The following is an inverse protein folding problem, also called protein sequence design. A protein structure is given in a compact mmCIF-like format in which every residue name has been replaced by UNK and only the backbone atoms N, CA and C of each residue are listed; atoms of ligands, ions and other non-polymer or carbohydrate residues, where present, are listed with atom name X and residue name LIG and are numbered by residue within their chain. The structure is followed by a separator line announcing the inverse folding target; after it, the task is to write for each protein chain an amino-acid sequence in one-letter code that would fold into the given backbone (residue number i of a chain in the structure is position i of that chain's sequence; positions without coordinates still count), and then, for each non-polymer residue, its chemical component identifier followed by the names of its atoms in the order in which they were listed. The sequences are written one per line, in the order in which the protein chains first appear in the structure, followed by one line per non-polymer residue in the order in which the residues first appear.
data_IF_152212146096
#
_entry.id   IF_152212146096
#
_cell.length_a   1.000
_cell.length_b   1.000
_cell.length_c   1.000
_cell.angle_alpha   90.00
_cell.angle_beta   90.00
_cell.angle_gamma   90.00
#
_symmetry.space_group_name_H-M   'P 1'
#
loop_
_entity.id
_entity.type
_entity.pdbx_description
1 polymer ?
#
# COMPACT_ATOMS: atom_id res chain seq x y z
N UNK A 1 91.74 -53.71 -2.05
CA UNK A 1 90.96 -52.92 -2.76
C UNK A 1 90.65 -51.99 -1.85
N UNK A 2 90.98 -50.52 -2.33
CA UNK A 2 90.35 -49.02 -2.04
C UNK A 2 89.82 -48.16 -2.42
N UNK A 3 88.48 -48.18 -3.20
CA UNK A 3 88.05 -47.23 -4.11
C UNK A 3 88.22 -45.72 -3.84
N UNK A 4 89.59 -45.32 -4.60
CA UNK A 4 89.50 -43.80 -4.67
C UNK A 4 88.53 -42.83 -5.82
N UNK A 5 87.49 -42.58 -5.19
CA UNK A 5 86.34 -42.07 -5.80
C UNK A 5 87.59 -40.54 -5.53
N UNK A 6 87.72 -39.67 -7.07
CA UNK A 6 87.94 -38.29 -7.13
C UNK A 6 86.73 -37.51 -7.53
N UNK A 7 86.27 -36.64 -6.94
CA UNK A 7 85.20 -35.75 -6.75
C UNK A 7 85.87 -34.92 -7.94
N UNK A 8 84.97 -34.76 -9.41
CA UNK A 8 85.14 -33.75 -10.03
C UNK A 8 84.21 -32.25 -9.25
N UNK A 9 85.27 -31.63 -9.07
CA UNK A 9 84.56 -30.06 -8.80
C UNK A 9 83.96 -29.31 -10.16
N UNK A 10 83.26 -29.23 -10.76
CA UNK A 10 82.88 -28.20 -11.69
C UNK A 10 82.48 -26.89 -11.01
N UNK A 11 83.49 -26.28 -10.59
CA UNK A 11 83.36 -25.03 -10.18
C UNK A 11 82.58 -24.11 -11.34
N UNK A 12 81.98 -23.85 -11.60
CA UNK A 12 81.10 -22.73 -12.50
C UNK A 12 81.81 -21.29 -11.92
N UNK A 13 82.18 -20.13 -13.18
CA UNK A 13 82.83 -19.39 -12.79
C UNK A 13 82.41 -18.62 -12.01
N UNK A 14 82.26 -17.80 -10.48
CA UNK A 14 81.86 -17.19 -9.88
C UNK A 14 81.50 -15.52 -10.51
N UNK A 15 82.16 -14.72 -11.67
CA UNK A 15 81.70 -13.71 -11.83
C UNK A 15 80.27 -14.00 -13.46
N UNK A 16 80.17 -15.40 -13.49
CA UNK A 16 79.10 -15.73 -14.55
C UNK A 16 78.16 -16.02 -13.32
N UNK A 17 78.08 -16.18 -12.60
CA UNK A 17 76.72 -16.46 -11.43
C UNK A 17 76.32 -15.17 -10.52
N UNK A 18 77.09 -14.00 -10.58
CA UNK A 18 77.15 -12.69 -10.10
C UNK A 18 76.42 -11.90 -11.09
N UNK A 19 76.71 -11.83 -12.68
CA UNK A 19 76.19 -11.32 -13.50
C UNK A 19 75.07 -12.01 -14.08
N UNK A 20 74.85 -13.31 -13.92
CA UNK A 20 72.82 -13.73 -13.69
C UNK A 20 72.63 -13.31 -12.04
N UNK A 21 73.06 -12.91 -11.30
CA UNK A 21 72.05 -12.11 -9.91
C UNK A 21 71.98 -11.37 -10.24
N UNK A 22 72.53 -10.26 -10.76
CA UNK A 22 72.31 -8.69 -10.43
C UNK A 22 71.24 -8.53 -12.00
N UNK A 23 71.30 -9.38 -13.18
CA UNK A 23 69.90 -9.48 -14.04
C UNK A 23 68.85 -9.82 -13.35
N UNK A 24 69.02 -10.79 -12.52
CA UNK A 24 67.76 -11.37 -11.61
C UNK A 24 67.07 -10.31 -10.94
N UNK A 25 68.17 -9.23 -10.52
CA UNK A 25 67.79 -8.31 -8.84
C UNK A 25 67.06 -7.02 -10.09
N UNK A 26 67.46 -6.68 -11.38
CA UNK A 26 67.13 -5.72 -11.98
C UNK A 26 65.75 -5.73 -12.63
N UNK A 27 65.30 -7.20 -12.78
CA UNK A 27 63.99 -7.91 -13.64
C UNK A 27 63.13 -7.55 -12.19
N UNK A 28 63.45 -8.22 -10.89
CA UNK A 28 63.08 -8.44 -9.81
C UNK A 28 62.30 -6.92 -9.33
N UNK A 29 63.43 -5.84 -9.46
CA UNK A 29 62.73 -4.27 -9.06
C UNK A 29 61.77 -3.85 -10.47
N UNK A 30 61.51 -4.30 -11.41
CA UNK A 30 60.87 -3.68 -12.85
C UNK A 30 59.27 -4.26 -12.55
N UNK A 31 59.83 -6.02 -11.85
CA UNK A 31 58.52 -6.30 -11.57
C UNK A 31 57.64 -5.75 -10.29
N UNK A 32 58.30 -5.74 -9.80
CA UNK A 32 57.89 -4.87 -8.07
C UNK A 32 57.19 -3.12 -9.00
N UNK A 33 58.18 -2.74 -9.61
CA UNK A 33 57.73 -1.40 -9.84
C UNK A 33 56.65 -1.59 -10.54
N UNK A 34 56.17 -2.71 -11.67
CA UNK A 34 54.83 -2.54 -12.18
C UNK A 34 53.44 -2.94 -11.06
N UNK A 35 54.23 -4.32 -10.12
CA UNK A 35 53.21 -4.46 -9.37
C UNK A 35 52.61 -3.33 -8.66
N UNK A 36 53.47 -2.57 -8.07
CA UNK A 36 53.60 -1.32 -7.26
C UNK A 36 52.26 0.17 -8.29
N UNK A 37 52.43 -0.25 -9.18
CA UNK A 37 51.74 0.75 -10.12
C UNK A 37 50.11 -0.09 -10.67
N UNK A 38 50.35 -0.99 -10.59
CA UNK A 38 48.76 -1.88 -10.89
C UNK A 38 48.01 -1.55 -9.94
N UNK A 39 48.91 -2.16 -8.53
CA UNK A 39 47.93 -1.47 -7.37
C UNK A 39 47.24 -0.36 -7.42
N UNK A 40 48.03 0.72 -7.16
CA UNK A 40 47.61 2.31 -7.46
C UNK A 40 46.06 2.25 -8.56
N UNK A 41 46.59 1.75 -9.61
CA UNK A 41 45.56 1.78 -10.73
C UNK A 41 44.85 1.27 -9.98
N UNK A 42 44.83 0.19 -9.84
CA UNK A 42 43.61 -1.02 -9.27
C UNK A 42 42.52 0.42 -8.09
N UNK A 43 43.12 0.66 -7.44
CA UNK A 43 42.91 1.58 -6.17
C UNK A 43 42.07 2.82 -6.53
N UNK A 44 42.30 3.67 -7.79
CA UNK A 44 41.77 4.57 -8.42
C UNK A 44 40.48 4.04 -9.12
N UNK A 45 40.53 3.15 -10.05
CA UNK A 45 39.18 1.91 -10.62
C UNK A 45 38.68 1.62 -9.53
N UNK A 46 38.98 1.35 -8.39
CA UNK A 46 37.84 0.86 -7.22
C UNK A 46 36.93 2.34 -7.19
N UNK A 47 37.53 3.54 -6.61
CA UNK A 47 36.61 4.50 -6.01
C UNK A 47 36.65 4.84 -6.98
N UNK A 48 36.70 5.26 -8.15
CA UNK A 48 36.13 5.81 -9.85
C UNK A 48 34.71 4.57 -10.02
N UNK A 49 34.73 3.31 -9.91
CA UNK A 49 33.48 2.37 -9.91
C UNK A 49 32.63 2.77 -8.59
N UNK A 50 32.67 3.22 -7.12
CA UNK A 50 32.32 3.36 -6.12
C UNK A 50 31.61 4.65 -6.77
N UNK A 51 32.09 6.10 -7.54
CA UNK A 51 31.46 6.68 -7.78
C UNK A 51 30.52 6.80 -8.95
N UNK A 52 30.77 6.05 -9.76
CA UNK A 52 29.76 5.75 -10.95
C UNK A 52 28.62 4.92 -9.97
N UNK A 53 28.62 4.40 -9.35
CA UNK A 53 27.68 3.45 -8.58
C UNK A 53 26.88 4.88 -7.69
N UNK A 54 27.41 5.47 -7.19
CA UNK A 54 26.70 6.53 -6.73
C UNK A 54 25.93 7.38 -7.69
N UNK A 55 26.34 8.07 -8.74
CA UNK A 55 25.70 8.43 -9.31
C UNK A 55 24.92 7.63 -10.64
N UNK A 56 25.15 6.76 -10.52
CA UNK A 56 23.51 5.99 -11.07
C UNK A 56 22.67 6.13 -10.30
N UNK A 57 22.80 5.76 -8.84
CA UNK A 57 21.89 5.65 -7.62
C UNK A 57 21.37 7.26 -7.75
N UNK A 58 21.89 8.46 -7.89
CA UNK A 58 21.43 9.51 -7.85
C UNK A 58 20.50 9.87 -9.04
N UNK A 59 21.37 9.33 -10.38
CA UNK A 59 20.14 9.37 -11.79
C UNK A 59 19.44 8.78 -11.70
N UNK A 60 18.57 7.92 -10.59
CA UNK A 60 17.53 7.34 -10.61
C UNK A 60 16.60 7.42 -9.87
N UNK A 61 17.27 8.42 -8.73
CA UNK A 61 16.63 8.91 -7.92
C UNK A 61 15.54 10.33 -8.62
N UNK A 62 16.88 10.86 -9.58
CA UNK A 62 16.23 12.28 -10.00
C UNK A 62 15.37 11.58 -11.04
N UNK A 63 15.65 10.55 -12.08
CA UNK A 63 14.63 9.69 -13.08
C UNK A 63 13.19 9.63 -12.35
N UNK A 64 12.54 9.07 -11.17
CA UNK A 64 11.93 8.95 -10.26
C UNK A 64 11.11 10.40 -10.06
N UNK A 65 11.82 11.11 -9.33
CA UNK A 65 11.31 12.44 -9.19
C UNK A 65 10.70 13.02 -10.70
N UNK A 66 11.46 12.67 -11.72
CA UNK A 66 11.24 13.81 -13.04
C UNK A 66 9.99 13.17 -13.52
N UNK A 67 9.13 11.74 -13.08
CA UNK A 67 7.78 10.87 -13.36
C UNK A 67 6.82 11.55 -12.28
N UNK A 68 6.02 12.38 -12.06
CA UNK A 68 4.95 13.00 -11.35
C UNK A 68 4.43 11.65 -10.74
N UNK A 69 4.18 10.36 -11.04
CA UNK A 69 3.29 9.20 -10.40
C UNK A 69 4.54 8.66 -9.89
N UNK A 70 5.87 8.90 -9.60
CA UNK A 70 7.02 8.34 -9.02
C UNK A 70 7.50 8.95 -7.89
N UNK A 71 7.07 10.41 -7.91
CA UNK A 71 7.28 11.09 -6.62
C UNK A 71 6.76 11.00 -5.13
N UNK A 72 7.68 11.16 -3.94
CA UNK A 72 7.19 10.73 -2.85
C UNK A 72 5.08 11.06 -2.60
N UNK A 73 4.14 10.91 -3.04
CA UNK A 73 2.95 11.38 -2.72
C UNK A 73 3.00 10.78 -1.03
N UNK A 74 3.44 10.43 -0.46
CA UNK A 74 3.08 10.64 0.91
C UNK A 74 3.06 11.96 1.74
N UNK A 75 3.41 13.53 1.40
CA UNK A 75 2.93 14.40 2.02
C UNK A 75 1.63 14.73 1.79
N UNK A 76 1.39 14.37 0.27
CA UNK A 76 -0.31 15.12 0.11
C UNK A 76 -1.34 13.93 0.21
N UNK A 77 -1.48 12.54 0.36
CA UNK A 77 -2.32 11.70 0.51
C UNK A 77 -2.19 10.77 2.07
N UNK A 78 -3.27 10.50 2.32
CA UNK A 78 -3.31 9.59 3.72
C UNK A 78 -2.60 8.82 3.71
N UNK A 79 -1.65 8.13 4.56
CA UNK A 79 -0.94 6.82 4.95
C UNK A 79 -2.39 5.54 4.67
N UNK A 80 -1.57 4.43 4.86
CA UNK A 80 -2.68 2.90 5.09
C UNK A 80 -3.30 2.95 6.78
N UNK A 81 -2.20 3.70 7.21
CA UNK A 81 -2.62 3.81 9.00
C UNK A 81 -3.26 4.91 9.18
N UNK A 82 -3.36 6.28 8.64
CA UNK A 82 -3.58 7.57 8.74
C UNK A 82 -5.93 7.35 7.99
N UNK A 83 -5.40 6.17 7.29
CA UNK A 83 -7.04 5.70 6.75
C UNK A 83 -7.60 4.56 7.46
N UNK A 84 -6.98 4.22 8.46
CA UNK A 84 -7.37 3.11 9.06
C UNK A 84 -8.01 3.77 10.68
N UNK A 85 -7.43 4.66 10.88
CA UNK A 85 -7.81 5.15 12.28
C UNK A 85 -8.51 6.03 11.87
N UNK A 86 -8.39 6.64 10.21
CA UNK A 86 -10.41 7.55 9.68
C UNK A 86 -11.55 6.76 9.63
N UNK A 87 -11.47 5.58 9.38
CA UNK A 87 -12.64 4.88 9.86
C UNK A 87 -12.96 4.58 11.06
N UNK A 88 -11.94 4.23 12.11
CA UNK A 88 -11.97 3.93 13.17
C UNK A 88 -13.11 5.18 13.78
N UNK A 89 -12.57 6.21 13.65
CA UNK A 89 -13.18 7.58 14.27
C UNK A 89 -14.28 7.74 13.40
N UNK A 90 -14.34 7.12 12.26
CA UNK A 90 -15.92 7.24 11.48
C UNK A 90 -16.88 6.63 12.56
N UNK A 91 -16.58 4.99 12.57
CA UNK A 91 -16.98 3.98 12.97
C UNK A 91 -17.88 4.79 14.34
N UNK A 92 -17.35 5.50 14.88
CA UNK A 92 -17.31 5.80 16.59
C UNK A 92 -18.29 7.09 16.22
N UNK A 93 -17.84 8.18 15.81
CA UNK A 93 -18.61 9.22 15.62
C UNK A 93 -19.50 8.99 14.88
N UNK A 94 -19.23 9.55 13.60
CA UNK A 94 -20.09 9.68 12.32
C UNK A 94 -21.37 8.63 12.16
N UNK A 95 -20.97 7.51 12.37
CA UNK A 95 -21.88 6.72 12.44
C UNK A 95 -22.75 5.98 13.61
N UNK A 96 -22.24 6.49 14.85
CA UNK A 96 -23.01 6.46 16.17
C UNK A 96 -24.00 8.05 15.51
N UNK A 97 -23.73 9.14 15.96
CA UNK A 97 -24.40 9.74 15.50
C UNK A 97 -25.93 10.08 14.35
N UNK A 98 -25.21 9.53 13.18
CA UNK A 98 -26.33 8.85 12.48
C UNK A 98 -27.12 7.67 12.74
N UNK A 99 -26.49 6.89 13.46
CA UNK A 99 -27.52 5.73 13.70
C UNK A 99 -28.08 6.30 15.02
N UNK A 100 -27.92 7.02 16.28
CA UNK A 100 -28.55 7.49 17.12
C UNK A 100 -29.75 8.40 17.12
N UNK A 101 -29.18 9.36 16.36
CA UNK A 101 -29.63 10.64 16.02
C UNK A 101 -31.26 10.75 15.03
N UNK A 102 -30.62 9.91 14.52
CA UNK A 102 -31.93 9.85 12.40
C UNK A 102 -32.16 8.23 12.56
N UNK A 103 -31.41 7.45 12.66
CA UNK A 103 -31.73 5.97 12.37
C UNK A 103 -32.73 5.08 13.30
N UNK A 104 -32.39 5.02 14.73
CA UNK A 104 -33.21 4.20 16.07
C UNK A 104 -34.55 5.23 15.93
N UNK A 105 -34.53 6.53 15.64
CA UNK A 105 -35.76 7.03 16.10
C UNK A 105 -36.97 6.75 15.36
N UNK A 106 -36.74 6.63 13.54
CA UNK A 106 -37.33 6.73 12.31
C UNK A 106 -37.64 5.35 11.61
N UNK A 107 -36.78 3.83 12.49
CA UNK A 107 -36.38 3.11 11.66
C UNK A 107 -36.15 1.72 12.53
N UNK A 108 -37.08 1.05 11.92
CA UNK A 108 -36.53 -0.48 12.54
C UNK A 108 -35.47 -1.12 12.07
N UNK A 109 -34.99 -2.45 12.69
CA UNK A 109 -33.38 -3.10 11.98
C UNK A 109 -33.28 -3.08 10.43
N UNK A 110 -34.70 -3.63 9.99
CA UNK A 110 -34.41 -3.92 8.72
C UNK A 110 -34.21 -2.54 8.04
N UNK A 111 -34.67 -1.16 8.35
CA UNK A 111 -34.55 0.08 7.73
C UNK A 111 -33.46 0.66 7.87
N UNK A 112 -32.32 0.06 9.08
CA UNK A 112 -31.20 0.37 9.67
C UNK A 112 -29.86 0.01 8.86
N UNK A 113 -30.51 -1.68 8.35
CA UNK A 113 -29.52 -2.23 7.99
C UNK A 113 -29.63 -1.92 6.01
N UNK A 114 -31.04 -1.44 5.70
CA UNK A 114 -30.99 -1.21 4.55
C UNK A 114 -30.24 0.33 3.86
N UNK A 115 -30.21 0.93 4.85
CA UNK A 115 -29.85 2.30 5.25
C UNK A 115 -28.15 2.19 5.09
N UNK A 116 -27.56 1.21 5.73
CA UNK A 116 -25.86 1.39 5.60
C UNK A 116 -25.84 0.46 4.68
N UNK A 117 -26.53 -0.72 4.53
CA UNK A 117 -25.90 -1.52 2.62
C UNK A 117 -26.13 -0.68 1.41
N UNK A 118 -27.20 -0.23 1.40
CA UNK A 118 -27.67 1.07 0.49
C UNK A 118 -26.61 2.09 0.57
N UNK A 119 -26.26 2.88 1.11
CA UNK A 119 -25.52 3.84 1.08
C UNK A 119 -24.00 3.27 0.89
N UNK A 120 -23.31 2.09 1.44
CA UNK A 120 -21.87 1.72 0.66
C UNK A 120 -22.05 1.25 -0.16
N UNK A 121 -22.88 0.34 -1.21
CA UNK A 121 -23.20 -0.24 -2.28
C UNK A 121 -23.43 1.20 -3.65
N UNK A 122 -24.27 1.70 -3.25
CA UNK A 122 -24.23 2.97 -4.35
C UNK A 122 -22.93 3.74 -4.48
N UNK A 123 -21.99 4.17 -3.32
CA UNK A 123 -20.63 4.73 -3.21
C UNK A 123 -20.05 4.10 -4.07
N UNK A 124 -19.98 2.97 -3.38
CA UNK A 124 -18.65 2.02 -3.96
C UNK A 124 -19.31 1.49 -5.56
N UNK A 125 -20.73 1.50 -6.21
CA UNK A 125 -21.01 1.89 -7.34
C UNK A 125 -20.72 3.14 -8.43
N UNK A 126 -20.40 4.39 -7.53
CA UNK A 126 -20.46 5.20 -8.34
C UNK A 126 -18.48 5.60 -8.31
N UNK A 127 -18.02 5.17 -7.63
CA UNK A 127 -16.66 4.92 -7.70
C UNK A 127 -16.09 3.87 -8.52
N UNK A 128 -16.48 2.62 -8.79
CA UNK A 128 -16.43 1.79 -9.91
C UNK A 128 -16.57 1.97 -11.53
N UNK A 129 -18.43 2.93 -11.52
CA UNK A 129 -18.78 3.51 -12.55
C UNK A 129 -17.88 4.45 -12.78
N UNK A 130 -17.03 5.01 -12.20
CA UNK A 130 -16.34 6.40 -12.83
C UNK A 130 -14.91 5.88 -13.42
N UNK A 131 -13.92 4.74 -12.81
CA UNK A 131 -13.15 4.74 -13.32
C UNK A 131 -12.89 3.50 -13.71
N UNK A 132 -13.81 2.75 -14.07
CA UNK A 132 -14.15 1.10 -15.00
C UNK A 132 -13.91 1.32 -16.34
N UNK A 133 -14.42 2.57 -16.94
CA UNK A 133 -14.50 2.88 -18.35
C UNK A 133 -12.81 3.51 -18.87
N UNK A 134 -12.01 3.99 -18.09
CA UNK A 134 -10.49 4.26 -18.21
C UNK A 134 -9.89 3.38 -17.88
N UNK A 135 -10.13 2.33 -16.97
CA UNK A 135 -9.49 1.07 -17.20
C UNK A 135 -10.06 -0.07 -18.14
N UNK A 136 -11.41 -0.29 -18.70
CA UNK A 136 -11.46 -1.00 -19.81
C UNK A 136 -10.75 -0.33 -20.99
N UNK A 137 -10.44 0.61 -21.20
CA UNK A 137 -9.87 1.53 -22.59
C UNK A 137 -8.30 1.39 -22.11
N UNK A 138 -7.55 1.43 -21.06
CA UNK A 138 -6.52 1.07 -20.84
C UNK A 138 -6.00 -0.86 -21.20
N UNK A 139 -6.80 -1.28 -20.98
CA UNK A 139 -6.96 -2.99 -20.95
C UNK A 139 -6.97 -3.08 -22.58
N UNK A 140 -7.99 -2.92 -23.33
CA UNK A 140 -8.01 -2.61 -24.73
C UNK A 140 -7.05 -2.60 -25.77
N UNK A 141 -6.41 -0.98 -25.19
CA UNK A 141 -5.31 -0.95 -26.23
C UNK A 141 -4.42 -1.05 -25.44
N UNK A 142 -3.71 -2.01 -24.45
CA UNK A 142 -2.63 -2.21 -24.01
C UNK A 142 -2.55 -3.72 -24.59
N UNK A 143 -3.68 -4.69 -24.90
CA UNK A 143 -4.09 -5.88 -25.36
C UNK A 143 -4.09 -6.52 -24.03
N UNK A 144 -4.41 -6.04 -22.77
CA UNK A 144 -4.23 -6.87 -21.75
C UNK A 144 -5.52 -7.31 -21.62
N UNK A 145 -5.50 -8.72 -20.56
CA UNK A 145 -6.48 -9.09 -19.80
C UNK A 145 -7.13 -8.61 -18.73
N UNK A 146 -6.46 -8.13 -17.99
CA UNK A 146 -6.48 -7.54 -16.77
C UNK A 146 -5.57 -5.99 -16.30
N UNK A 147 -5.99 -5.35 -15.67
CA UNK A 147 -4.97 -4.23 -14.66
C UNK A 147 -4.85 -4.54 -13.55
N UNK A 148 -3.44 -5.73 -13.20
CA UNK A 148 -3.06 -5.83 -12.11
C UNK A 148 -1.63 -5.69 -11.60
N UNK A 149 -1.27 -6.01 -10.54
CA UNK A 149 -0.04 -5.79 -10.19
C UNK A 149 1.16 -4.48 -10.82
N UNK A 150 2.43 -4.19 -10.99
CA UNK A 150 2.90 -3.10 -11.26
C UNK A 150 1.56 -1.70 -12.27
N UNK A 151 1.42 -2.24 -12.93
CA UNK A 151 0.43 -1.24 -13.87
C UNK A 151 -0.51 -0.55 -12.80
N UNK A 152 -1.30 -1.07 -12.12
CA UNK A 152 -2.20 -0.82 -11.07
C UNK A 152 -1.83 0.26 -9.71
N UNK A 153 -0.37 -0.20 -9.46
CA UNK A 153 0.03 0.50 -8.57
C UNK A 153 0.42 2.10 -8.90
N UNK A 154 0.82 1.95 -10.25
CA UNK A 154 1.49 2.69 -10.90
C UNK A 154 0.09 4.03 -10.92
N UNK A 155 -1.02 3.46 -11.70
CA UNK A 155 -2.61 4.14 -11.56
C UNK A 155 -2.42 5.11 -10.48
N UNK A 156 -2.57 3.51 -9.21
CA UNK A 156 -2.95 4.26 -7.61
C UNK A 156 -2.22 5.36 -7.04
N UNK A 157 -0.89 5.47 -7.78
CA UNK A 157 0.30 6.61 -7.60
C UNK A 157 -0.18 7.80 -8.36
N UNK A 158 -0.61 7.64 -9.28
CA UNK A 158 -0.86 9.01 -10.29
C UNK A 158 -2.55 9.57 -9.54
N UNK A 159 -2.93 8.64 -9.12
CA UNK A 159 -4.88 8.60 -8.67
C UNK A 159 -4.25 9.95 -7.18
N UNK A 160 -3.38 9.08 -6.23
CA UNK A 160 -2.90 10.10 -4.96
C UNK A 160 -2.64 10.99 -5.35
N UNK A 161 -1.89 11.30 -6.35
CA UNK A 161 -1.10 12.93 -6.64
C UNK A 161 -2.27 13.85 -6.58
N UNK A 162 -3.36 13.57 -7.09
CA UNK A 162 -4.54 14.63 -7.28
C UNK A 162 -6.21 14.27 -6.76
N UNK A 163 -5.96 12.97 -5.93
CA UNK A 163 -7.21 12.53 -5.47
C UNK A 163 -8.23 13.66 -5.28
N UNK A 164 -7.99 14.99 -4.27
CA UNK A 164 -8.96 15.48 -4.36
C UNK A 164 -9.63 16.04 -5.42
N UNK A 165 -9.18 16.67 -6.88
CA UNK A 165 -9.87 16.86 -7.92
C UNK A 165 -10.45 15.45 -8.36
N UNK A 166 -10.10 14.39 -8.45
CA UNK A 166 -10.72 13.21 -8.80
C UNK A 166 -12.11 12.75 -8.37
N UNK A 167 -12.00 13.24 -6.61
CA UNK A 167 -12.94 12.99 -5.81
C UNK A 167 -14.07 13.87 -6.56
N UNK A 168 -13.72 15.30 -6.43
CA UNK A 168 -15.21 15.85 -6.79
C UNK A 168 -15.60 15.43 -8.22
N UNK A 169 -14.73 15.56 -8.83
CA UNK A 169 -16.00 14.96 -10.09
C UNK A 169 -16.21 12.91 -10.20
N UNK A 170 -15.97 12.51 -9.28
CA UNK A 170 -16.53 11.07 -8.90
C UNK A 170 -17.65 11.26 -8.16
N UNK A 171 -17.76 12.11 -6.99
CA UNK A 171 -18.81 12.48 -6.29
C UNK A 171 -20.19 13.38 -6.93
N UNK A 172 -20.05 13.56 -7.97
CA UNK A 172 -21.08 14.53 -8.82
C UNK A 172 -22.66 14.13 -8.50
N UNK A 173 -23.00 12.36 -8.43
CA UNK A 173 -24.16 11.70 -8.72
C UNK A 173 -24.38 11.57 -6.65
N UNK A 174 -23.44 11.53 -5.78
CA UNK A 174 -23.51 11.39 -4.24
C UNK A 174 -25.00 11.95 -3.69
N UNK A 175 -25.37 13.22 -4.24
CA UNK A 175 -26.83 13.85 -4.36
C UNK A 175 -27.83 12.76 -4.38
N UNK A 176 -27.64 11.84 -5.33
CA UNK A 176 -29.11 10.85 -5.87
C UNK A 176 -29.26 9.87 -4.61
N UNK A 177 -28.13 9.36 -4.25
CA UNK A 177 -27.91 8.41 -3.66
C UNK A 177 -28.67 9.20 -1.99
N UNK A 178 -28.42 10.40 -1.20
CA UNK A 178 -29.35 11.14 -0.51
C UNK A 178 -30.81 11.04 -0.73
N UNK A 179 -31.17 11.68 -1.87
CA UNK A 179 -32.94 11.69 -2.09
C UNK A 179 -33.68 9.78 -2.36
N UNK A 180 -32.30 9.08 -2.66
CA UNK A 180 -32.71 7.45 -2.81
C UNK A 180 -33.47 6.80 -1.12
N UNK A 181 -32.55 7.31 -0.50
CA UNK A 181 -32.58 6.77 1.30
C UNK A 181 -33.78 7.58 1.79
N UNK A 182 -33.79 8.97 1.74
CA UNK A 182 -34.70 9.76 2.09
C UNK A 182 -36.24 9.08 1.66
N UNK A 183 -36.09 9.08 0.04
CA UNK A 183 -37.35 8.70 -0.55
C UNK A 183 -37.72 7.13 0.55
N UNK A 184 -37.12 6.43 0.36
CA UNK A 184 -37.30 4.89 0.34
C UNK A 184 -37.76 4.48 1.98
N UNK A 185 -36.74 5.40 2.83
CA UNK A 185 -36.96 4.96 4.27
C UNK A 185 -37.79 6.39 5.32
N UNK A 186 -38.32 7.37 4.01
CA UNK A 186 -38.82 8.71 4.70
C UNK A 186 -38.22 9.48 5.89
N UNK A 187 -37.10 9.62 5.48
CA UNK A 187 -36.11 10.35 6.52
C UNK A 187 -36.67 11.90 6.39
N UNK A 188 -36.26 12.38 7.10
CA UNK A 188 -36.57 13.69 7.59
C UNK A 188 -34.93 14.31 7.51
N UNK A 189 -34.15 13.22 8.07
CA UNK A 189 -32.51 14.78 8.38
C UNK A 189 -32.16 14.72 7.19
N UNK A 190 -32.18 15.63 6.27
CA UNK A 190 -31.40 15.38 5.20
C UNK A 190 -29.97 16.26 5.44
N UNK A 191 -29.26 17.10 6.28
CA UNK A 191 -28.57 18.01 6.33
C UNK A 191 -27.23 16.59 7.09
N UNK A 192 -27.95 15.91 8.25
CA UNK A 192 -26.71 14.63 8.32
C UNK A 192 -26.81 13.92 7.59
N UNK A 193 -27.59 13.11 6.98
CA UNK A 193 -27.32 12.56 6.35
C UNK A 193 -26.34 12.50 4.99
N UNK A 194 -26.56 14.18 4.73
CA UNK A 194 -25.55 14.32 3.60
C UNK A 194 -24.47 14.43 4.30
N UNK A 195 -24.27 14.38 5.50
CA UNK A 195 -22.76 14.88 5.93
C UNK A 195 -22.46 13.64 5.98
N UNK A 196 -23.23 12.18 6.69
CA UNK A 196 -22.75 11.12 7.05
C UNK A 196 -22.23 10.53 5.23
N UNK A 197 -22.69 10.74 4.16
CA UNK A 197 -22.48 10.39 3.02
C UNK A 197 -21.15 11.31 2.57
N UNK A 198 -21.13 12.27 2.86
CA UNK A 198 -20.30 13.24 2.27
C UNK A 198 -18.58 12.02 2.85
N UNK A 199 -18.72 11.73 4.31
CA UNK A 199 -17.62 11.43 4.92
C UNK A 199 -17.53 10.22 4.67
N UNK A 200 -18.28 9.07 4.53
CA UNK A 200 -18.59 7.98 4.01
C UNK A 200 -18.12 7.89 2.25
N UNK A 201 -18.19 8.38 1.70
CA UNK A 201 -17.59 8.53 0.67
C UNK A 201 -16.35 9.25 0.27
N UNK A 202 -15.96 9.69 0.87
CA UNK A 202 -14.49 10.18 1.01
C UNK A 202 -13.74 9.24 1.68
N UNK A 203 -14.18 8.51 2.49
CA UNK A 203 -13.29 7.74 3.01
C UNK A 203 -12.83 6.20 1.99
N UNK A 204 -14.10 5.50 1.41
CA UNK A 204 -14.44 4.57 0.37
C UNK A 204 -13.79 4.77 -0.42
N UNK A 205 -13.63 6.45 -1.08
CA UNK A 205 -12.90 6.54 -2.15
C UNK A 205 -11.25 6.43 -1.92
N UNK A 206 -10.78 6.78 -0.87
CA UNK A 206 -9.21 7.54 -0.36
C UNK A 206 -8.70 5.22 -0.48
N UNK A 207 -9.32 4.97 0.06
CA UNK A 207 -9.75 3.12 0.51
C UNK A 207 -9.30 2.52 -0.97
N UNK A 208 -9.96 3.04 -1.93
CA UNK A 208 -9.92 2.50 -3.44
C UNK A 208 -8.91 2.54 -4.18
N UNK A 209 -8.49 4.19 -3.92
CA UNK A 209 -7.11 4.38 -4.89
C UNK A 209 -5.69 4.42 -3.60
N UNK A 210 -5.58 3.71 -2.50
CA UNK A 210 -4.69 3.55 -1.79
C UNK A 210 -4.02 2.45 -2.62
N UNK A 211 -2.47 2.32 -1.80
CA UNK A 211 -1.96 1.83 -2.52
C UNK A 211 -1.25 1.03 -0.83
N UNK A 212 -1.17 -0.40 -0.40
CA UNK A 212 -2.20 -1.53 -1.26
C UNK A 212 -3.62 -0.62 -1.00
N UNK A 213 -4.55 -1.41 -1.16
CA UNK A 213 -6.13 -0.85 -1.68
C UNK A 213 -6.58 -1.34 -0.21
N UNK A 214 -7.83 -1.04 0.44
CA UNK A 214 -8.09 -0.99 1.37
C UNK A 214 -10.21 -1.40 0.43
N UNK A 215 -10.31 -2.93 0.96
CA UNK A 215 -11.33 -2.86 0.84
C UNK A 215 -12.70 -3.57 1.79
N UNK A 216 -13.74 -2.94 2.02
CA UNK A 216 -15.04 -3.33 2.59
C UNK A 216 -15.98 -4.10 2.61
N UNK A 217 -16.13 -5.04 3.35
CA UNK A 217 -16.80 -6.19 3.32
C UNK A 217 -18.12 -5.94 3.24
N UNK A 218 -18.38 -5.45 2.40
CA UNK A 218 -20.18 -4.67 2.03
C UNK A 218 -21.18 -5.71 1.87
N UNK A 219 -20.79 -6.80 1.49
CA UNK A 219 -21.86 -7.79 1.58
C UNK A 219 -21.88 -8.76 2.60
N UNK A 220 -21.01 -8.11 3.88
CA UNK A 220 -21.70 -8.77 5.57
C UNK A 220 -22.46 -7.91 6.01
N UNK A 221 -22.80 -6.74 5.41
CA UNK A 221 -23.84 -5.59 6.16
C UNK A 221 -25.53 -6.45 6.48
N UNK A 222 -25.72 -6.83 7.18
CA UNK A 222 -26.81 -7.39 7.90
C UNK A 222 -26.87 -8.58 8.11
N UNK A 223 -25.92 -9.64 7.80
CA UNK A 223 -25.46 -10.31 8.18
C UNK A 223 -25.36 -10.92 9.78
N UNK A 224 -26.21 -12.26 10.15
CA UNK A 224 -26.14 -12.73 11.63
C UNK A 224 -24.92 -13.18 11.84
N UNK A 225 -23.89 -13.49 12.98
CA UNK A 225 -23.40 -14.10 13.34
C UNK A 225 -23.00 -13.65 15.01
N UNK A 226 -21.87 -14.93 15.63
CA UNK A 226 -21.53 -14.71 17.23
C UNK A 226 -20.15 -14.02 17.12
N UNK A 227 -20.79 -12.74 18.02
CA UNK A 227 -19.96 -11.49 18.08
C UNK A 227 -18.45 -12.47 19.18
N UNK A 228 -17.21 -11.46 18.56
CA UNK A 228 -15.96 -11.97 18.94
C UNK A 228 -15.37 -10.43 18.90
N UNK A 229 -14.79 -10.13 20.13
CA UNK A 229 -14.40 -9.16 20.35
C UNK A 229 -13.06 -8.76 19.55
N UNK A 230 -12.40 -9.48 19.00
CA UNK A 230 -10.90 -9.96 17.83
C UNK A 230 -11.51 -9.23 16.44
N UNK A 231 -12.78 -9.50 16.06
CA UNK A 231 -13.37 -9.01 14.66
C UNK A 231 -14.68 -7.75 14.62
N UNK A 232 -15.18 -7.67 15.55
CA UNK A 232 -16.23 -6.70 15.88
C UNK A 232 -15.93 -5.67 17.17
N UNK A 233 -16.45 -4.60 16.86
CA UNK A 233 -16.68 -3.75 17.95
C UNK A 233 -18.64 -3.36 18.22
N UNK A 234 -18.72 -3.48 19.37
CA UNK A 234 -20.48 -3.51 19.37
C UNK A 234 -20.66 -1.72 19.11
N UNK A 235 -21.63 -1.35 18.74
CA UNK A 235 -22.25 0.14 18.72
C UNK A 235 -22.39 0.53 19.76
N UNK A 236 -23.31 -0.39 21.02
CA UNK A 236 -23.79 0.55 21.90
C UNK A 236 -23.11 0.06 22.90
N UNK A 237 -21.85 -0.95 23.05
CA UNK A 237 -21.06 -1.20 23.99
C UNK A 237 -21.34 -2.54 24.68
N UNK A 238 -22.69 -3.17 24.89
CA UNK A 238 -23.24 -4.17 25.22
C UNK A 238 -23.48 -5.50 24.96
N UNK A 239 -22.09 -5.91 24.42
CA UNK A 239 -22.00 -6.57 23.40
C UNK A 239 -21.48 -8.37 24.39
N UNK A 240 -21.79 -9.26 24.52
CA UNK A 240 -20.91 -10.47 25.44
C UNK A 240 -20.46 -11.10 24.32
N UNK A 241 -19.68 -12.15 24.59
CA UNK A 241 -18.95 -12.73 23.87
C UNK A 241 -19.94 -13.90 23.39
N UNK A 242 -19.88 -14.67 22.01
CA UNK A 242 -20.93 -15.68 21.70
C UNK A 242 -22.18 -14.99 21.62
N UNK A 243 -23.10 -13.90 22.01
CA UNK A 243 -23.96 -13.38 21.89
C UNK A 243 -24.06 -13.23 20.16
N UNK A 244 -25.46 -13.39 20.18
CA UNK A 244 -25.86 -13.16 18.57
C UNK A 244 -25.80 -11.49 17.75
N UNK A 245 -25.07 -11.42 16.87
CA UNK A 245 -25.13 -9.66 16.37
C UNK A 245 -25.64 -9.72 14.86
N UNK A 246 -25.50 -8.62 14.29
CA UNK A 246 -26.08 -7.92 13.37
C UNK A 246 -24.54 -6.77 13.04
N UNK A 247 -24.09 -7.35 11.86
CA UNK A 247 -23.23 -6.69 11.21
C UNK A 247 -24.21 -4.83 10.58
N UNK A 248 -23.58 -4.18 11.48
CA UNK A 248 -24.00 -2.65 10.73
C UNK A 248 -23.42 -2.03 9.53
N UNK A 249 -22.14 -2.20 10.22
CA UNK A 249 -21.04 -1.35 9.00
C UNK A 249 -19.78 -2.50 9.24
N UNK A 250 -19.37 -2.53 7.75
CA UNK A 250 -18.50 -4.02 7.79
C UNK A 250 -17.04 -3.61 7.66
N UNK A 251 -16.43 -5.18 8.28
CA UNK A 251 -15.20 -4.78 8.47
C UNK A 251 -14.07 -4.46 6.95
N UNK A 252 -12.86 -3.83 7.32
CA UNK A 252 -12.09 -3.43 6.39
C UNK A 252 -10.88 -4.50 6.06
N UNK A 253 -9.97 -4.90 4.95
CA UNK A 253 -9.51 -5.59 4.89
C UNK A 253 -8.14 -5.33 3.80
N UNK A 254 -6.73 -5.65 4.60
CA UNK A 254 -5.98 -5.84 3.47
C UNK A 254 -5.55 -6.74 2.84
N UNK A 255 -5.61 -7.26 1.44
CA UNK A 255 -5.14 -9.21 1.26
C UNK A 255 -5.65 -9.87 2.38
N UNK A 256 -6.50 -9.68 2.40
CA UNK A 256 -7.32 -10.57 3.54
C UNK A 256 -6.99 -10.93 4.73
N UNK A 257 -6.35 -9.66 5.41
CA UNK A 257 -5.86 -9.62 6.90
C UNK A 257 -7.34 -8.14 7.33
N UNK A 258 -7.56 -8.20 8.44
CA UNK A 258 -8.61 -7.14 8.91
C UNK A 258 -7.83 -6.32 9.80
N UNK A 259 -8.25 -5.30 8.91
CA UNK A 259 -7.28 -3.68 9.37
C UNK A 259 -8.21 -2.88 10.12
N UNK A 260 -9.87 -2.66 10.25
CA UNK A 260 -10.50 -2.11 10.69
C UNK A 260 -12.33 -3.54 11.18
N UNK A 261 -12.46 -3.10 12.22
CA UNK A 261 -13.61 -3.93 12.97
C UNK A 261 -14.54 -3.69 12.18
N UNK A 262 -15.63 -4.58 12.24
CA UNK A 262 -16.67 -4.48 12.06
C UNK A 262 -17.79 -4.22 12.74
N UNK A 263 -18.60 -3.28 13.06
CA UNK A 263 -19.82 -2.36 13.82
C UNK A 263 -20.73 -3.06 14.09
N UNK A 264 -21.05 -3.58 15.07
CA UNK A 264 -21.79 -4.51 14.86
C UNK A 264 -23.23 -4.10 16.18
N UNK A 265 -24.99 -4.68 15.98
CA UNK A 265 -25.54 -4.45 16.84
C UNK A 265 -26.23 -6.20 17.51
N UNK A 266 -26.38 -5.92 18.58
CA UNK A 266 -27.30 -7.21 19.40
C UNK A 266 -28.37 -7.41 18.38
N UNK A 267 -28.45 -9.14 18.09
CA UNK A 267 -29.76 -9.28 17.15
C UNK A 267 -31.18 -9.20 17.68
N UNK A 268 -30.63 -9.23 19.58
CA UNK A 268 -32.11 -8.87 20.35
C UNK A 268 -32.42 -7.31 20.37
N UNK A 269 -31.65 -6.80 19.92
CA UNK A 269 -31.59 -4.96 20.28
C UNK A 269 -32.86 -4.73 20.07
N UNK A 270 -33.66 -4.55 21.33
CA UNK A 270 -34.90 -3.90 20.92
C UNK A 270 -35.29 -2.28 20.51
N UNK A 271 -34.98 -1.95 19.06
CA UNK A 271 -35.67 -0.68 18.86
C UNK A 271 -36.88 -0.64 20.05
N UNK A 272 -36.87 0.49 20.96
CA UNK A 272 -38.17 1.17 21.49
C UNK A 272 -38.86 2.10 20.34
N UNK A 273 -39.24 1.11 19.34
CA UNK A 273 -40.34 1.86 18.36
C UNK A 273 -41.79 2.45 18.87
N UNK A 274 -42.53 3.07 18.81
CA UNK A 274 -43.28 3.49 19.16
C UNK A 274 -44.32 2.92 17.38
#
# INVERSE_FOLDING_TARGET
MKNNYVKENFSKPQDYLDGTQDELKSKIKILMNKLQITKKEKEILTKENQNLQLEILQMQSNLRCMVSGFANTSITFPMANELINSIAEFYKCECFDIFFDVLTQELNMQGIVYFFQTAMLRIDKIINDYFSPSFKNIIDVSCLTTIDGPILNVLRKSFQSNYKQIYEKCMLNLSSVKQELQKTLKLKNGDMIEQFLKKLSEIMFNCFISDPSLQFDIQSIGQRHQFNQTKNDPIDGFLKNKEECIILMPGVYKHQEQMAKSLVLSYSYQLENN
#
